data_IF_267531078216
#
_entry.id   IF_267531078216
#
_cell.length_a   1.000
_cell.length_b   1.000
_cell.length_c   1.000
_cell.angle_alpha   90.00
_cell.angle_beta   90.00
_cell.angle_gamma   90.00
#
_symmetry.space_group_name_H-M   'P 1'
#
loop_
_entity.id
_entity.type
_entity.pdbx_description
1 polymer ?
#
# COMPACT_ATOMS: atom_id res chain seq x y z
N UNK A 1 -6.93 -6.82 8.87
CA UNK A 1 -5.57 -8.13 9.31
C UNK A 1 -5.24 -8.31 7.87
N UNK A 2 -6.22 -9.73 7.69
CA UNK A 2 -5.67 -10.02 6.02
C UNK A 2 -5.56 -9.94 5.15
N UNK A 3 -6.46 -8.33 4.65
CA UNK A 3 -5.51 -7.60 3.82
C UNK A 3 -4.44 -6.86 4.14
N UNK A 4 -4.25 -6.48 5.01
CA UNK A 4 -2.95 -5.85 5.12
C UNK A 4 -2.04 -6.84 4.99
N UNK A 5 -1.80 -8.04 5.65
CA UNK A 5 -1.04 -9.57 5.00
C UNK A 5 -1.19 -9.42 3.54
N UNK A 6 -2.00 -9.29 2.92
CA UNK A 6 -2.18 -9.38 1.23
C UNK A 6 -1.23 -8.05 0.67
N UNK A 7 -1.11 -7.39 1.09
CA UNK A 7 -0.28 -6.26 0.70
C UNK A 7 1.20 -6.33 1.39
N UNK A 8 1.48 -6.55 2.44
CA UNK A 8 2.33 -6.42 2.91
C UNK A 8 3.08 -7.96 1.92
N UNK A 9 2.78 -9.15 1.46
CA UNK A 9 3.47 -10.09 0.83
C UNK A 9 3.50 -9.68 -0.69
N UNK A 10 2.39 -8.54 -1.19
CA UNK A 10 3.41 -7.54 -2.39
C UNK A 10 4.66 -6.84 -2.30
N UNK A 11 4.36 -6.79 -1.51
CA UNK A 11 5.91 -6.27 -1.19
C UNK A 11 7.07 -7.03 -1.19
N UNK A 12 7.19 -8.80 -1.15
CA UNK A 12 8.01 -9.29 -2.16
C UNK A 12 7.98 -9.17 -3.35
N UNK A 13 9.19 -9.96 -4.09
CA UNK A 13 9.30 -9.71 -5.75
C UNK A 13 8.21 -10.96 -6.25
N UNK A 14 6.95 -10.45 -6.35
CA UNK A 14 6.06 -11.51 -7.43
C UNK A 14 6.61 -11.31 -8.21
N UNK A 15 6.37 -12.75 -9.82
CA UNK A 15 7.05 -12.81 -10.71
C UNK A 15 6.54 -11.46 -11.61
N UNK A 16 7.21 -10.21 -11.70
CA UNK A 16 6.49 -9.64 -12.65
C UNK A 16 6.60 -9.40 -13.80
N UNK A 17 7.87 -10.50 -14.31
CA UNK A 17 8.30 -11.00 -16.15
C UNK A 17 8.77 -12.50 -15.93
N UNK A 18 8.15 -13.37 -16.74
CA UNK A 18 9.39 -14.56 -16.73
C UNK A 18 10.90 -14.20 -17.57
N UNK A 19 10.85 -13.57 -18.22
CA UNK A 19 11.99 -12.89 -18.92
C UNK A 19 13.27 -12.17 -18.16
N UNK A 20 12.53 -12.03 -17.05
CA UNK A 20 13.53 -10.95 -16.29
C UNK A 20 14.69 -11.58 -14.62
N UNK A 21 14.44 -12.59 -14.86
CA UNK A 21 14.86 -13.43 -13.49
C UNK A 21 14.66 -13.47 -12.73
N UNK A 22 13.61 -13.44 -12.18
CA UNK A 22 13.16 -13.75 -10.62
C UNK A 22 13.31 -14.51 -9.88
N UNK A 23 13.60 -14.09 -8.72
CA UNK A 23 13.39 -15.58 -7.87
C UNK A 23 11.90 -15.72 -7.16
N UNK A 24 11.15 -17.33 -7.54
CA UNK A 24 9.98 -17.56 -7.20
C UNK A 24 9.79 -17.34 -5.63
N UNK A 25 10.28 -16.46 -5.07
CA UNK A 25 10.34 -17.23 -3.52
C UNK A 25 8.90 -17.39 -2.97
N UNK A 26 8.07 -16.95 -3.46
CA UNK A 26 6.58 -16.82 -2.49
C UNK A 26 5.79 -17.98 -3.51
N UNK A 27 6.22 -18.33 -4.74
CA UNK A 27 5.97 -19.64 -5.30
C UNK A 27 6.22 -20.61 -4.37
N UNK A 28 8.07 -21.10 -4.32
CA UNK A 28 8.52 -21.77 -3.48
C UNK A 28 7.54 -21.91 -2.29
N UNK A 29 7.42 -20.75 -1.39
CA UNK A 29 7.10 -20.91 0.33
C UNK A 29 5.73 -21.55 -0.21
N UNK A 30 4.77 -21.66 -1.28
CA UNK A 30 3.44 -21.37 -1.51
C UNK A 30 3.46 -23.12 -1.55
N UNK A 31 4.31 -23.64 -2.46
CA UNK A 31 4.74 -25.39 -2.46
C UNK A 31 5.17 -25.78 -1.10
N UNK A 32 6.18 -25.45 -0.66
CA UNK A 32 6.30 -25.75 0.60
C UNK A 32 5.55 -25.93 1.96
N UNK A 33 4.31 -24.70 1.71
CA UNK A 33 3.22 -24.62 2.97
C UNK A 33 1.80 -26.00 2.53
N UNK A 34 2.16 -26.81 1.35
CA UNK A 34 1.43 -27.96 0.31
C UNK A 34 0.94 -27.28 -0.41
N UNK A 35 -0.06 -25.92 -0.40
CA UNK A 35 -0.66 -25.90 -1.68
C UNK A 35 -0.95 -26.12 -3.02
N UNK A 36 -1.74 -26.93 -3.41
CA UNK A 36 -1.95 -28.02 -4.45
C UNK A 36 -2.16 -26.98 -5.85
N UNK A 37 -2.46 -25.72 -5.76
CA UNK A 37 -2.97 -24.59 -6.62
C UNK A 37 -0.90 -24.47 -6.64
N UNK A 38 -0.26 -24.17 -5.95
CA UNK A 38 1.33 -23.43 -5.98
C UNK A 38 2.32 -24.92 -6.59
N UNK A 39 1.54 -26.14 -6.56
CA UNK A 39 2.38 -27.20 -6.63
C UNK A 39 2.53 -27.25 -8.44
N UNK A 40 1.76 -27.29 -8.63
CA UNK A 40 1.26 -26.89 -9.95
C UNK A 40 2.44 -26.34 -11.37
N UNK A 41 2.66 -25.13 -10.53
CA UNK A 41 3.43 -24.35 -11.11
C UNK A 41 4.99 -24.53 -11.10
N UNK A 42 6.13 -23.88 -12.26
CA UNK A 42 6.90 -24.88 -12.14
C UNK A 42 8.25 -22.70 -11.96
N UNK A 43 9.31 -23.02 -11.99
CA UNK A 43 10.16 -21.81 -11.68
C UNK A 43 10.07 -20.96 -12.38
N UNK A 44 9.35 -21.12 -13.85
CA UNK A 44 8.93 -19.94 -14.15
C UNK A 44 7.06 -19.31 -14.23
N UNK A 45 6.50 -19.71 -13.15
CA UNK A 45 5.20 -19.91 -12.74
C UNK A 45 4.45 -20.23 -13.88
N UNK A 46 4.59 -20.87 -14.47
CA UNK A 46 3.51 -21.73 -15.75
C UNK A 46 3.54 -22.69 -14.72
N UNK A 47 2.25 -23.60 -15.55
CA UNK A 47 1.77 -25.01 -15.54
C UNK A 47 2.00 -25.67 -16.50
N UNK A 48 1.63 -27.09 -16.29
CA UNK A 48 1.71 -28.07 -17.94
C UNK A 48 1.27 -27.97 -19.14
N UNK A 49 -0.03 -26.64 -18.41
CA UNK A 49 -1.19 -26.33 -19.75
C UNK A 49 -0.71 -24.61 -20.31
N UNK A 50 0.40 -24.27 -19.81
CA UNK A 50 1.09 -23.11 -20.16
C UNK A 50 0.15 -21.69 -19.78
N UNK A 51 -0.28 -22.03 -18.61
CA UNK A 51 -1.02 -21.04 -18.12
C UNK A 51 -0.32 -20.13 -16.53
N UNK A 52 -0.26 -19.02 -16.82
CA UNK A 52 0.59 -18.29 -15.91
C UNK A 52 -0.36 -18.16 -14.23
N UNK A 53 0.72 -18.12 -13.55
CA UNK A 53 0.32 -17.76 -12.09
C UNK A 53 -0.38 -16.12 -11.77
N UNK A 54 -1.06 -16.43 -10.80
CA UNK A 54 -1.97 -15.39 -10.64
C UNK A 54 -1.45 -15.65 -8.97
N UNK A 55 -1.04 -14.09 -9.28
CA UNK A 55 -0.24 -13.63 -7.74
C UNK A 55 -1.40 -13.57 -6.72
N UNK A 56 -2.51 -12.60 -7.23
CA UNK A 56 -3.89 -12.48 -6.33
C UNK A 56 -3.93 -13.93 -5.31
N UNK A 57 -3.79 -15.32 -6.30
CA UNK A 57 -4.65 -16.51 -6.05
C UNK A 57 -3.08 -17.14 -5.28
N UNK A 58 -1.74 -16.94 -5.10
CA UNK A 58 -0.45 -17.32 -4.89
C UNK A 58 -0.71 -16.72 -3.34
N UNK A 59 -0.87 -15.53 -3.38
CA UNK A 59 -0.85 -14.37 -1.95
C UNK A 59 -1.96 -14.99 -1.06
N UNK A 60 -3.13 -15.62 -1.35
CA UNK A 60 -4.73 -15.81 -0.97
C UNK A 60 -4.17 -16.96 -0.06
N UNK A 61 -3.07 -18.08 -0.97
CA UNK A 61 -2.82 -19.24 -0.87
C UNK A 61 -1.80 -19.53 0.70
N UNK A 62 -1.09 -18.61 0.67
CA UNK A 62 -0.21 -18.59 1.88
C UNK A 62 -0.70 -18.18 2.97
N UNK A 63 -1.51 -17.12 2.62
CA UNK A 63 -2.19 -16.12 3.96
C UNK A 63 -3.12 -17.13 4.79
N UNK A 64 -3.99 -18.03 4.11
CA UNK A 64 -4.80 -19.23 4.33
C UNK A 64 -4.38 -20.36 5.72
N UNK A 65 -3.16 -20.47 4.82
CA UNK A 65 -1.96 -21.56 5.64
C UNK A 65 -0.76 -20.92 6.49
N UNK A 66 -0.89 -19.53 6.67
CA UNK A 66 0.15 -19.11 7.80
C UNK A 66 -0.60 -18.49 8.93
N UNK A 67 -0.41 -18.93 10.29
CA UNK A 67 -1.23 -17.92 11.09
C UNK A 67 0.03 -16.84 11.47
N UNK A 68 -0.56 -15.89 12.28
CA UNK A 68 0.57 -14.75 12.87
C UNK A 68 1.41 -14.42 12.92
N UNK A 69 1.95 -15.61 13.75
CA UNK A 69 3.47 -15.40 14.39
C UNK A 69 4.19 -16.52 12.90
N UNK A 70 3.58 -17.30 12.86
CA UNK A 70 4.43 -17.80 11.49
C UNK A 70 4.68 -16.84 10.07
N UNK A 71 3.43 -16.00 9.85
CA UNK A 71 3.66 -14.88 9.16
C UNK A 71 4.60 -13.42 9.35
N UNK A 72 4.92 -13.03 10.55
CA UNK A 72 5.58 -11.95 11.04
C UNK A 72 7.41 -12.99 10.95
N UNK A 73 7.28 -13.74 11.75
CA UNK A 73 8.83 -14.94 10.98
C UNK A 73 9.19 -15.09 9.59
N UNK A 74 8.44 -15.11 9.01
CA UNK A 74 8.45 -15.47 7.52
C UNK A 74 8.73 -13.94 7.06
N UNK A 75 8.50 -13.17 7.48
CA UNK A 75 8.21 -12.17 6.65
C UNK A 75 9.83 -11.28 6.81
N UNK A 76 10.36 -11.33 8.45
CA UNK A 76 11.41 -10.85 8.80
C UNK A 76 12.75 -11.50 8.35
N UNK A 77 12.31 -13.39 8.35
CA UNK A 77 13.55 -14.25 7.90
C UNK A 77 13.80 -14.30 6.33
N UNK A 78 13.13 -13.22 5.71
CA UNK A 78 13.38 -13.07 3.90
C UNK A 78 13.36 -11.61 3.81
N UNK A 79 13.98 -10.88 4.74
CA UNK A 79 13.34 -9.27 4.54
C UNK A 79 14.38 -9.18 3.25
N UNK A 80 15.03 -9.46 2.96
CA UNK A 80 16.25 -9.05 2.03
C UNK A 80 15.35 -9.33 0.43
N UNK A 81 14.88 -10.33 0.33
CA UNK A 81 13.69 -10.25 -0.94
C UNK A 81 12.55 -9.20 -0.84
N UNK A 82 12.48 -8.34 0.23
CA UNK A 82 11.09 -7.46 0.32
C UNK A 82 11.51 -6.13 -1.02
N UNK A 83 11.04 -5.83 -1.69
CA UNK A 83 11.25 -4.70 -2.67
C UNK A 83 10.06 -3.27 -2.24
N UNK A 84 10.37 -2.63 -0.39
CA UNK A 84 9.74 -2.24 -0.79
C UNK A 84 10.48 -0.51 -0.69
N UNK A 85 9.92 0.35 -1.57
CA UNK A 85 10.35 1.70 -1.63
C UNK A 85 9.69 3.05 -1.01
N UNK A 86 8.38 2.30 0.35
CA UNK A 86 7.75 3.09 1.34
C UNK A 86 7.79 2.75 2.09
N UNK A 87 7.41 3.25 3.30
CA UNK A 87 6.59 2.37 4.44
C UNK A 87 5.42 2.01 4.83
N UNK A 88 4.73 1.06 5.18
CA UNK A 88 3.74 0.74 5.57
C UNK A 88 3.21 0.55 6.52
N UNK A 89 2.26 1.87 6.52
CA UNK A 89 1.21 1.90 8.17
C UNK A 89 0.06 1.48 8.43
N UNK A 90 0.09 0.27 8.55
CA UNK A 90 -1.63 -0.25 8.26
C UNK A 90 -2.01 -0.55 10.07
N UNK A 91 -3.21 -0.91 10.16
CA UNK A 91 -4.16 -0.64 11.43
C UNK A 91 -3.19 -1.73 11.99
N UNK A 92 -2.78 -2.88 11.72
CA UNK A 92 -2.29 -3.97 12.78
C UNK A 92 -0.70 -3.98 12.52
N UNK A 93 -0.34 -3.66 11.69
CA UNK A 93 1.23 -3.54 10.76
C UNK A 93 2.10 -2.81 10.79
N UNK A 94 2.92 -2.37 10.70
CA UNK A 94 4.03 -1.76 10.59
C UNK A 94 5.14 -1.57 10.09
N UNK A 95 5.47 -1.57 8.44
CA UNK A 95 6.85 -1.88 8.03
C UNK A 95 7.55 -0.46 7.70
N UNK A 96 8.73 -0.84 8.38
CA UNK A 96 9.31 0.44 8.01
C UNK A 96 10.91 0.07 6.95
N UNK A 97 10.72 0.62 6.07
CA UNK A 97 11.00 -0.31 4.77
C UNK A 97 12.89 0.29 4.46
N UNK A 98 13.43 1.14 5.05
CA UNK A 98 14.96 1.29 5.39
C UNK A 98 14.95 0.19 6.00
N UNK A 99 14.85 0.01 7.12
CA UNK A 99 15.39 -1.04 8.19
C UNK A 99 15.09 -2.49 7.97
N UNK A 100 13.82 -2.62 6.86
CA UNK A 100 13.04 -3.58 6.79
C UNK A 100 12.57 -4.41 7.58
N UNK A 101 12.01 -3.96 8.98
CA UNK A 101 11.60 -4.52 9.79
C UNK A 101 10.01 -4.17 9.85
N UNK A 102 9.80 -5.53 10.13
CA UNK A 102 7.93 -5.46 9.74
C UNK A 102 7.90 -5.38 11.84
N UNK A 103 6.37 -4.89 12.00
CA UNK A 103 5.89 -5.03 13.53
C UNK A 103 4.78 -5.39 13.82
N UNK A 104 4.22 -6.19 15.23
CA UNK A 104 2.24 -6.52 14.64
C UNK A 104 2.34 -5.19 15.40
N UNK A 105 2.41 -3.47 15.28
CA UNK A 105 2.02 -2.28 15.73
C UNK A 105 1.21 -1.64 15.09
N UNK A 106 0.67 -1.07 15.64
CA UNK A 106 -0.37 0.23 14.93
C UNK A 106 0.59 1.64 15.22
N UNK A 107 0.74 2.38 14.25
CA UNK A 107 1.26 3.96 14.01
C UNK A 107 0.03 4.64 13.86
N UNK A 108 -1.59 4.15 13.55
CA UNK A 108 -2.40 4.92 13.24
C UNK A 108 -2.53 6.06 14.26
N UNK A 109 -2.50 6.08 15.35
CA UNK A 109 -2.49 7.06 16.44
C UNK A 109 -1.61 7.85 15.98
N UNK A 110 -0.39 7.80 15.40
CA UNK A 110 0.43 9.01 15.24
C UNK A 110 0.11 9.67 13.82
N UNK A 111 -0.28 9.21 13.13
CA UNK A 111 -0.81 9.36 11.61
C UNK A 111 -1.57 10.23 11.82
N UNK A 112 -3.06 9.62 12.71
CA UNK A 112 -4.49 10.57 12.68
C UNK A 112 -3.85 11.93 13.30
N UNK A 113 -2.84 12.32 14.15
CA UNK A 113 -1.72 13.25 15.02
C UNK A 113 -1.43 14.21 13.67
N UNK A 114 -0.73 14.06 12.94
CA UNK A 114 -0.21 14.18 11.94
C UNK A 114 -1.61 15.17 11.17
N UNK A 115 -2.13 13.99 10.58
CA UNK A 115 -2.65 14.75 9.49
C UNK A 115 -4.46 15.59 10.21
N UNK A 116 -4.43 15.39 11.63
CA UNK A 116 -5.73 16.63 12.47
C UNK A 116 -4.60 17.77 12.35
N UNK A 117 -3.23 17.55 12.71
CA UNK A 117 -2.13 18.87 12.60
C UNK A 117 -2.62 19.83 11.37
N UNK A 118 -2.49 19.34 10.28
CA UNK A 118 -2.35 19.90 9.00
C UNK A 118 -3.74 19.97 8.61
N UNK A 119 -4.61 19.50 8.92
CA UNK A 119 -5.84 20.12 9.06
C UNK A 119 -6.19 21.52 10.09
N UNK A 120 -5.44 21.16 11.08
CA UNK A 120 -5.79 22.85 12.03
C UNK A 120 -5.43 23.38 11.43
N UNK A 121 -3.74 23.44 10.46
CA UNK A 121 -3.10 24.50 9.91
C UNK A 121 -3.67 25.05 8.81
N UNK A 122 -4.41 24.55 8.04
CA UNK A 122 -4.75 24.86 7.32
C UNK A 122 -6.50 24.66 7.07
N UNK A 123 -7.40 25.37 8.21
CA UNK A 123 -9.10 25.16 8.46
C UNK A 123 -9.60 25.24 6.84
N UNK A 124 -10.47 24.03 6.80
CA UNK A 124 -11.45 24.06 5.92
C UNK A 124 -10.77 23.91 4.06
N UNK A 125 -9.25 24.37 4.00
CA UNK A 125 -8.63 24.12 3.00
C UNK A 125 -8.28 22.93 2.51
N UNK A 126 -7.41 22.45 3.85
CA UNK A 126 -6.88 20.98 3.66
C UNK A 126 -7.88 19.89 3.71
N UNK A 127 -8.67 19.96 4.55
CA UNK A 127 -9.58 19.00 4.59
C UNK A 127 -10.80 18.56 2.52
N UNK A 128 -10.47 19.97 2.32
CA UNK A 128 -11.09 19.51 0.84
C UNK A 128 -10.50 19.12 -0.07
N UNK A 129 -8.76 19.26 0.18
CA UNK A 129 -7.84 19.05 -0.79
C UNK A 129 -7.45 17.46 -0.62
N UNK A 130 -7.57 17.02 1.19
CA UNK A 130 -7.73 15.07 1.44
C UNK A 130 -8.83 14.60 0.77
N UNK A 131 -9.75 15.21 1.05
CA UNK A 131 -11.33 14.59 0.38
C UNK A 131 -10.86 14.37 -1.25
N UNK A 132 -10.19 16.04 -1.97
CA UNK A 132 -10.39 15.31 -3.20
C UNK A 132 -9.37 14.35 -3.80
N UNK A 133 -8.57 14.18 -2.97
CA UNK A 133 -7.11 13.10 -3.15
C UNK A 133 -8.05 11.77 -2.47
N UNK A 134 -8.54 11.67 -1.67
CA UNK A 134 -9.67 10.06 -1.41
C UNK A 134 -9.94 10.20 -2.53
N UNK A 135 -11.07 10.67 -2.94
CA UNK A 135 -12.25 10.39 -3.78
C UNK A 135 -11.43 9.81 -4.96
N UNK A 136 -10.68 10.76 -5.91
CA UNK A 136 -9.78 10.47 -6.79
C UNK A 136 -8.97 8.92 -6.89
N UNK A 137 -8.31 9.10 -5.84
CA UNK A 137 -7.14 7.86 -5.66
C UNK A 137 -7.99 6.16 -5.17
N UNK A 138 -8.89 6.28 -4.19
CA UNK A 138 -9.30 5.55 -3.92
C UNK A 138 -10.64 5.01 -4.18
N UNK A 139 -11.58 5.95 -4.05
CA UNK A 139 -12.75 5.72 -5.11
C UNK A 139 -13.55 5.88 -6.13
N UNK A 140 -12.48 6.25 -7.68
CA UNK A 140 -12.22 6.36 -8.72
C UNK A 140 -11.34 5.53 -8.92
N UNK A 141 -10.14 5.27 -7.89
CA UNK A 141 -8.75 4.10 -8.35
C UNK A 141 -8.17 5.30 -9.54
N UNK A 142 -8.32 6.46 -9.52
CA UNK A 142 -7.20 7.06 -10.55
C UNK A 142 -6.10 7.22 -9.51
N UNK A 143 -5.04 6.89 -10.02
CA UNK A 143 -3.46 6.71 -9.45
C UNK A 143 -2.62 7.89 -9.70
N UNK A 144 -2.63 7.56 -11.24
CA UNK A 144 -1.15 8.29 -12.18
C UNK A 144 -2.26 9.69 -12.63
N UNK A 145 -0.76 10.53 -13.06
CA UNK A 145 -1.28 11.42 -13.73
C UNK A 145 -2.57 12.53 -13.54
N UNK A 146 -3.09 12.24 -12.14
CA UNK A 146 -4.46 12.50 -11.24
C UNK A 146 -4.26 14.08 -10.79
N UNK A 147 -3.15 15.01 -10.82
CA UNK A 147 -3.04 16.05 -10.20
C UNK A 147 -4.44 17.50 -10.48
N UNK A 148 -4.74 16.95 -11.93
CA UNK A 148 -5.61 18.09 -12.37
C UNK A 148 -6.85 17.93 -11.98
N UNK A 149 -7.10 16.37 -11.96
CA UNK A 149 -8.79 15.66 -11.65
C UNK A 149 -8.59 15.80 -9.52
N UNK A 150 -7.43 16.07 -9.04
CA UNK A 150 -7.73 16.23 -7.77
C UNK A 150 -8.02 17.89 -7.65
N UNK A 151 -7.12 18.45 -8.01
CA UNK A 151 -7.51 19.89 -8.12
C UNK A 151 -8.51 20.63 -8.56
N UNK A 152 -9.75 19.82 -9.69
CA UNK A 152 -10.91 20.56 -10.10
C UNK A 152 -11.68 19.86 -9.01
N UNK A 153 -11.36 19.01 -8.59
CA UNK A 153 -12.41 18.03 -7.44
C UNK A 153 -12.47 19.18 -6.53
N UNK A 154 -11.00 19.47 -5.25
CA UNK A 154 -10.93 20.44 -4.20
C UNK A 154 -11.42 21.48 -4.98
N UNK A 155 -11.65 21.85 -5.84
CA UNK A 155 -11.80 23.06 -6.19
C UNK A 155 -13.50 22.99 -6.25
N UNK A 156 -14.25 22.48 -6.83
CA UNK A 156 -15.39 21.70 -6.90
C UNK A 156 -16.10 22.05 -5.18
N UNK A 157 -15.72 21.18 -4.29
CA UNK A 157 -15.44 20.88 -2.73
C UNK A 157 -15.99 22.57 -2.05
N UNK A 158 -15.01 23.63 -2.99
CA UNK A 158 -14.95 25.08 -2.52
C UNK A 158 -13.78 25.53 -2.06
N UNK A 159 -12.41 24.98 -2.51
CA UNK A 159 -10.86 25.13 -2.07
C UNK A 159 -10.43 26.41 -2.56
N UNK A 160 -10.39 27.04 -2.64
CA UNK A 160 -10.24 28.71 -2.87
C UNK A 160 -8.58 28.57 -4.04
N UNK A 161 -7.89 27.40 -4.15
CA UNK A 161 -6.63 27.60 -4.28
C UNK A 161 -5.56 27.81 -4.13
N UNK A 162 -5.86 28.61 -2.54
CA UNK A 162 -4.98 29.20 -1.81
C UNK A 162 -4.30 27.87 -0.88
N UNK A 163 -2.70 27.91 -0.84
CA UNK A 163 -2.36 27.10 0.08
C UNK A 163 -1.88 25.66 -0.70
N UNK A 164 -2.53 25.46 -1.97
CA UNK A 164 -2.16 24.09 -2.57
C UNK A 164 -0.94 23.93 -2.36
N UNK A 165 0.09 24.03 -2.56
CA UNK A 165 1.78 23.48 -2.64
C UNK A 165 1.96 23.35 -0.90
N UNK A 166 1.51 23.90 -0.03
CA UNK A 166 2.04 24.15 0.80
C UNK A 166 1.13 22.66 1.62
N UNK A 167 -0.50 22.44 1.40
CA UNK A 167 -0.48 21.69 2.14
C UNK A 167 -0.20 20.22 1.82
N UNK A 168 0.28 19.97 -0.01
CA UNK A 168 0.83 19.13 -0.57
C UNK A 168 2.18 18.48 0.18
N UNK A 169 2.69 19.42 0.28
CA UNK A 169 3.91 19.70 1.02
C UNK A 169 4.34 18.94 2.36
N UNK A 170 3.14 19.05 3.10
CA UNK A 170 2.61 18.66 4.23
C UNK A 170 2.01 16.91 4.83
N UNK A 171 1.12 16.94 3.89
CA UNK A 171 0.92 15.36 2.87
C UNK A 171 1.94 14.74 2.76
N UNK A 172 2.94 15.00 2.18
CA UNK A 172 4.09 14.09 1.61
C UNK A 172 5.14 14.01 2.57
N UNK A 173 5.47 15.33 3.90
CA UNK A 173 5.71 14.75 4.87
C UNK A 173 5.47 14.03 6.16
N UNK A 174 4.14 14.02 6.06
CA UNK A 174 3.80 12.99 6.84
C UNK A 174 3.43 11.61 6.25
N UNK A 175 4.01 11.21 5.14
CA UNK A 175 4.26 10.53 4.19
C UNK A 175 2.56 9.21 3.74
N UNK A 176 1.35 10.50 3.84
CA UNK A 176 0.18 10.65 3.15
C UNK A 176 0.10 9.99 1.82
N UNK A 177 0.70 10.78 1.10
CA UNK A 177 0.83 11.03 -0.71
C UNK A 177 2.42 11.16 -0.84
N UNK A 178 2.85 10.74 -2.13
CA UNK A 178 4.25 10.21 -2.79
C UNK A 178 4.83 11.40 -2.31
N UNK A 179 6.38 11.24 -1.74
CA UNK A 179 7.02 12.84 -1.67
C UNK A 179 7.72 13.05 -3.30
N UNK A 180 8.22 12.40 -4.46
CA UNK A 180 8.39 12.35 -5.63
C UNK A 180 8.38 12.80 -7.05
N UNK A 181 6.76 12.83 -6.81
CA UNK A 181 5.79 13.68 -7.54
C UNK A 181 4.41 14.18 -7.11
N UNK A 182 4.42 15.63 -7.49
CA UNK A 182 2.88 16.36 -7.72
C UNK A 182 2.13 15.68 -8.61
N UNK A 183 2.50 14.82 -9.67
CA UNK A 183 1.45 14.46 -10.76
C UNK A 183 0.47 13.30 -10.03
N UNK A 184 1.16 12.93 -9.22
CA UNK A 184 0.63 11.45 -8.52
C UNK A 184 0.02 11.67 -7.19
N UNK A 185 -1.19 12.08 -6.82
CA UNK A 185 -1.70 11.88 -5.58
C UNK A 185 -2.19 11.13 -4.97
N UNK A 186 -1.74 10.03 -4.73
CA UNK A 186 -2.21 8.69 -4.44
C UNK A 186 -2.32 8.43 -2.42
N UNK A 187 -3.36 8.03 -1.79
CA UNK A 187 -3.41 7.49 -0.83
C UNK A 187 -3.32 5.94 -0.68
N UNK A 188 -1.96 5.81 -0.12
CA UNK A 188 -1.30 4.28 0.18
C UNK A 188 -2.92 3.36 0.84
N UNK A 189 -2.97 2.54 0.11
CA UNK A 189 -4.00 1.13 0.36
C UNK A 189 -4.46 1.12 1.74
N UNK A 190 -3.28 1.00 2.55
CA UNK A 190 -3.13 0.63 3.99
C UNK A 190 -3.45 1.88 4.91
N UNK A 191 -3.11 3.24 4.35
CA UNK A 191 -3.22 4.37 5.64
C UNK A 191 -5.11 5.02 4.95
N UNK A 192 -5.35 4.49 3.55
CA UNK A 192 -6.80 4.71 3.06
C UNK A 192 -8.20 4.31 4.07
N UNK A 193 -7.90 3.53 4.99
CA UNK A 193 -9.41 4.08 5.62
C UNK A 193 -9.41 4.76 7.23
N UNK A 194 -7.75 4.76 7.62
CA UNK A 194 -7.60 5.69 8.18
C UNK A 194 -8.21 7.23 8.06
N UNK A 195 -8.04 7.46 6.73
CA UNK A 195 -8.14 8.82 6.30
C UNK A 195 -9.74 8.89 5.72
N UNK A 196 -10.13 7.90 5.47
CA UNK A 196 -11.57 7.46 5.81
C UNK A 196 -12.02 8.14 6.76
N UNK A 197 -12.02 7.33 8.23
CA UNK A 197 -12.68 7.20 9.27
C UNK A 197 -11.94 9.08 9.51
N UNK A 198 -11.24 9.73 9.15
CA UNK A 198 -10.98 11.13 9.67
C UNK A 198 -11.96 11.88 8.62
N UNK A 199 -12.28 11.97 7.59
CA UNK A 199 -13.11 12.49 6.49
C UNK A 199 -14.59 12.84 6.67
N UNK A 200 -14.90 11.45 7.48
CA UNK A 200 -16.20 11.25 7.29
C UNK A 200 -16.84 11.56 9.09
N UNK A 201 -15.70 12.42 10.11
CA UNK A 201 -16.00 12.55 11.56
C UNK A 201 -17.03 14.20 11.27
#
# INVERSE_FOLDING_TARGET
MEDERRLLLSYFYVFSNPHYGGDPFLLHECQRLGSQYCKRFNDRGMDSEYNELNNDTLISEIISRVDEDTFLSYFNSHKENIKCHRDFFGRYYTLLCKEKVLENSSVWYKKREEIENILSKYPGDAIKVLSAIYYVSVEKGTRFKNYYMVKTEAESLGFSGKNWFKILSELQLAGIIPSYDYKDLEIHEEIAPLIGEILNR
#
